data_IF_903755282473
#
_entry.id   IF_903755282473
#
_cell.length_a   1.000
_cell.length_b   1.000
_cell.length_c   1.000
_cell.angle_alpha   90.00
_cell.angle_beta   90.00
_cell.angle_gamma   90.00
#
_symmetry.space_group_name_H-M   'P 1'
#
loop_
_entity.id
_entity.type
_entity.pdbx_description
1 polymer ?
#
# COMPACT_ATOMS: atom_id res chain seq x y z
N UNK A 1 0.24 -26.85 -11.87
CA UNK A 1 -0.02 -25.80 -12.57
C UNK A 1 0.62 -26.75 -14.11
N UNK A 2 0.15 -26.60 -14.49
CA UNK A 2 0.35 -27.82 -16.20
C UNK A 2 1.92 -26.81 -16.91
N UNK A 3 2.56 -27.93 -17.24
CA UNK A 3 3.70 -27.14 -18.25
C UNK A 3 3.55 -26.31 -19.27
N UNK A 4 2.72 -26.52 -20.18
CA UNK A 4 1.57 -26.05 -21.26
C UNK A 4 1.35 -24.70 -20.83
N UNK A 5 0.31 -24.73 -20.11
CA UNK A 5 -0.51 -23.24 -19.63
C UNK A 5 0.51 -22.25 -18.89
N UNK A 6 1.62 -23.08 -17.81
CA UNK A 6 2.76 -21.84 -17.77
C UNK A 6 3.77 -21.69 -18.95
N UNK A 7 3.78 -22.47 -19.62
CA UNK A 7 4.29 -21.78 -20.85
C UNK A 7 3.95 -21.46 -22.09
N UNK A 8 2.30 -20.91 -21.91
CA UNK A 8 1.76 -20.36 -22.69
C UNK A 8 1.39 -18.91 -21.89
N UNK A 9 1.24 -18.79 -20.62
CA UNK A 9 1.12 -17.40 -19.80
C UNK A 9 3.03 -17.15 -19.80
N UNK A 10 3.49 -17.72 -19.85
CA UNK A 10 5.14 -16.60 -19.60
C UNK A 10 5.45 -16.36 -21.68
N UNK A 11 5.13 -17.67 -22.18
CA UNK A 11 5.60 -17.73 -23.67
C UNK A 11 5.03 -16.23 -24.22
N UNK A 12 4.03 -15.98 -24.50
CA UNK A 12 3.19 -15.00 -25.10
C UNK A 12 3.37 -13.69 -24.79
N UNK A 13 3.40 -13.17 -23.35
CA UNK A 13 3.85 -12.50 -23.41
C UNK A 13 5.27 -11.85 -23.66
N UNK A 14 6.26 -13.05 -23.53
CA UNK A 14 7.50 -12.68 -24.00
C UNK A 14 7.60 -12.27 -25.47
N UNK A 15 6.88 -13.42 -26.11
CA UNK A 15 7.26 -13.02 -27.96
C UNK A 15 6.80 -11.72 -27.87
N UNK A 16 5.21 -10.96 -27.43
CA UNK A 16 4.86 -9.89 -27.83
C UNK A 16 5.78 -9.00 -27.55
N UNK A 17 6.72 -8.81 -26.53
CA UNK A 17 7.45 -8.18 -25.66
C UNK A 17 8.53 -7.54 -26.98
N UNK A 18 9.26 -8.95 -27.17
CA UNK A 18 10.15 -8.86 -27.89
C UNK A 18 9.85 -8.05 -29.47
N UNK A 19 8.64 -8.55 -29.78
CA UNK A 19 8.05 -8.44 -30.92
C UNK A 19 7.62 -6.96 -31.24
N UNK A 20 7.43 -6.35 -30.08
CA UNK A 20 7.46 -4.87 -30.08
C UNK A 20 8.34 -4.12 -29.82
N UNK A 21 9.40 -4.62 -29.29
CA UNK A 21 10.74 -4.56 -29.39
C UNK A 21 11.44 -4.23 -30.75
N UNK A 22 11.33 -5.02 -31.19
CA UNK A 22 11.73 -4.91 -32.96
C UNK A 22 11.68 -4.08 -33.65
N UNK A 23 10.06 -3.86 -33.40
CA UNK A 23 8.91 -2.77 -33.98
C UNK A 23 9.40 -1.58 -34.03
N UNK A 24 9.80 -1.17 -32.67
CA UNK A 24 10.43 -0.04 -31.86
C UNK A 24 11.73 0.08 -32.58
N UNK A 25 12.41 -1.00 -32.94
CA UNK A 25 13.87 -0.84 -33.10
C UNK A 25 13.58 0.10 -34.95
N UNK A 26 12.82 -1.10 -35.41
CA UNK A 26 13.00 -1.02 -37.31
C UNK A 26 11.98 0.06 -37.43
N UNK A 27 11.25 0.93 -36.04
CA UNK A 27 10.05 2.17 -36.82
C UNK A 27 11.03 3.52 -36.39
N UNK A 28 12.02 3.55 -35.07
CA UNK A 28 12.82 4.36 -34.76
C UNK A 28 13.92 5.23 -35.79
N UNK A 29 14.12 4.35 -36.73
CA UNK A 29 14.87 4.89 -37.82
C UNK A 29 14.78 5.20 -38.78
N UNK A 30 13.53 4.79 -39.19
CA UNK A 30 12.19 6.20 -40.22
C UNK A 30 11.59 7.50 -39.26
N UNK A 31 10.97 7.46 -38.22
CA UNK A 31 10.90 8.29 -37.44
C UNK A 31 11.91 9.48 -37.34
N UNK A 32 13.54 8.76 -37.22
CA UNK A 32 14.32 10.25 -36.98
C UNK A 32 14.50 10.05 -35.70
N UNK A 33 14.32 9.15 -35.03
CA UNK A 33 14.92 8.50 -33.36
C UNK A 33 15.61 7.92 -33.54
N UNK A 34 16.95 8.60 -33.59
CA UNK A 34 18.57 8.13 -33.68
C UNK A 34 18.91 7.91 -32.13
N UNK A 35 20.15 7.13 -31.72
CA UNK A 35 20.21 5.78 -32.36
C UNK A 35 19.20 5.04 -31.99
N UNK A 36 18.39 4.33 -32.92
CA UNK A 36 17.12 3.50 -32.46
C UNK A 36 17.55 2.31 -31.67
N UNK A 37 18.95 1.57 -31.61
CA UNK A 37 19.38 0.64 -30.57
C UNK A 37 19.15 1.21 -29.15
N UNK A 38 19.14 2.89 -28.89
CA UNK A 38 18.38 3.01 -27.36
C UNK A 38 16.90 3.34 -27.46
N UNK A 39 15.86 3.58 -28.36
CA UNK A 39 15.15 2.89 -27.66
C UNK A 39 14.32 1.34 -27.92
N UNK A 40 15.05 0.88 -28.51
CA UNK A 40 14.75 -0.69 -28.42
C UNK A 40 15.29 -0.90 -26.97
N UNK A 41 16.47 -0.45 -26.63
CA UNK A 41 17.03 -0.86 -25.18
C UNK A 41 15.93 0.06 -24.53
N UNK A 42 15.67 0.80 -24.59
CA UNK A 42 14.25 1.38 -23.09
C UNK A 42 13.40 -0.04 -23.76
N UNK A 43 12.68 -0.06 -24.67
CA UNK A 43 11.61 -0.62 -24.91
C UNK A 43 11.92 -2.38 -24.56
N UNK A 44 12.72 -2.47 -24.25
CA UNK A 44 13.23 -4.21 -23.63
C UNK A 44 13.15 -4.01 -22.15
N UNK A 45 14.35 -2.98 -21.47
CA UNK A 45 14.33 -3.25 -20.16
C UNK A 45 13.16 -2.50 -19.67
N UNK A 46 11.95 -2.01 -19.95
CA UNK A 46 10.41 -1.20 -19.05
C UNK A 46 10.07 -2.46 -18.61
N UNK A 47 10.27 -3.50 -18.50
CA UNK A 47 9.40 -4.70 -17.77
C UNK A 47 10.55 -4.76 -16.54
N UNK A 48 11.45 -4.90 -16.50
CA UNK A 48 12.60 -4.71 -15.56
C UNK A 48 12.02 -3.84 -14.39
N UNK A 49 12.08 -2.97 -14.47
CA UNK A 49 11.31 -1.49 -13.40
C UNK A 49 10.22 -2.25 -12.67
N UNK A 50 9.17 -2.90 -12.99
CA UNK A 50 8.09 -3.56 -12.88
C UNK A 50 8.30 -4.49 -11.74
N UNK A 51 9.49 -5.49 -12.37
CA UNK A 51 10.23 -6.57 -11.76
C UNK A 51 11.10 -5.92 -10.31
N UNK A 52 11.62 -5.20 -10.31
CA UNK A 52 12.76 -4.37 -9.75
C UNK A 52 11.80 -3.93 -8.52
N UNK A 53 10.76 -2.81 -8.56
CA UNK A 53 9.45 -2.73 -7.49
C UNK A 53 8.79 -3.93 -6.89
N UNK A 54 8.62 -5.04 -7.47
CA UNK A 54 7.84 -6.35 -7.14
C UNK A 54 8.89 -6.26 -6.14
N UNK A 55 10.04 -6.25 -6.17
CA UNK A 55 11.17 -7.42 -5.21
C UNK A 55 11.12 -6.31 -4.37
N UNK A 56 11.36 -4.87 -4.54
CA UNK A 56 11.76 -4.26 -3.49
C UNK A 56 10.21 -4.10 -2.17
N UNK A 57 8.99 -4.38 -2.80
CA UNK A 57 7.90 -4.18 -2.25
C UNK A 57 8.10 -5.42 -1.36
N UNK A 58 8.41 -6.21 -1.86
CA UNK A 58 8.24 -8.06 -1.21
C UNK A 58 9.37 -7.89 -0.19
N UNK A 59 10.48 -6.87 -0.13
CA UNK A 59 11.56 -7.15 0.58
C UNK A 59 10.87 -6.27 2.00
N UNK A 60 9.53 -5.72 1.64
CA UNK A 60 9.92 -4.26 2.95
C UNK A 60 8.49 -5.49 3.97
N UNK A 61 8.31 -6.99 3.28
CA UNK A 61 7.08 -7.34 4.03
C UNK A 61 7.70 -8.07 5.31
N UNK A 62 9.18 -7.84 5.51
CA UNK A 62 9.66 -8.89 6.54
C UNK A 62 9.44 -8.37 8.08
N UNK A 63 8.76 -7.79 8.34
CA UNK A 63 8.29 -7.58 9.74
C UNK A 63 8.28 -8.76 10.61
N UNK A 64 9.42 -8.99 11.65
CA UNK A 64 9.52 -9.74 12.43
C UNK A 64 9.14 -8.91 13.55
N UNK A 65 7.51 -9.22 14.37
CA UNK A 65 7.01 -8.51 15.76
C UNK A 65 7.85 -9.42 16.79
N UNK A 66 8.30 -10.41 16.63
CA UNK A 66 9.00 -10.90 17.58
C UNK A 66 10.22 -10.10 18.05
N UNK A 67 10.82 -9.52 17.12
CA UNK A 67 12.02 -8.66 16.93
C UNK A 67 12.23 -7.48 17.30
N UNK A 68 11.04 -6.53 17.14
CA UNK A 68 10.79 -5.36 16.85
C UNK A 68 10.66 -5.03 18.69
N UNK A 69 12.09 -3.76 18.60
CA UNK A 69 12.19 -3.50 20.74
C UNK A 69 10.76 -2.40 20.88
N UNK A 70 10.12 -1.99 19.71
CA UNK A 70 9.14 -1.15 19.78
C UNK A 70 7.47 -2.13 19.91
N UNK A 71 7.84 -3.36 20.03
CA UNK A 71 6.22 -3.93 20.14
C UNK A 71 5.43 -3.81 21.04
N UNK A 72 4.00 -3.60 21.01
CA UNK A 72 3.06 -3.54 21.85
C UNK A 72 3.86 -2.58 22.85
N UNK A 73 4.43 -1.37 22.73
CA UNK A 73 4.30 0.05 23.26
C UNK A 73 3.86 1.07 22.35
N UNK A 74 3.31 1.62 22.84
CA UNK A 74 2.37 2.79 22.80
C UNK A 74 3.45 3.96 23.28
N UNK A 75 4.32 4.74 22.94
CA UNK A 75 5.27 5.64 23.49
C UNK A 75 5.00 7.01 22.03
N UNK A 76 4.85 8.12 23.57
CA UNK A 76 5.30 9.65 22.29
C UNK A 76 6.56 9.62 21.59
N UNK A 77 6.61 9.57 20.53
CA UNK A 77 8.03 9.94 19.97
C UNK A 77 8.32 11.34 20.40
N UNK A 78 7.51 12.34 20.33
CA UNK A 78 7.64 13.70 20.13
C UNK A 78 8.12 14.26 21.92
N UNK A 79 9.41 14.83 21.50
CA UNK A 79 9.99 15.47 22.58
C UNK A 79 9.72 16.13 23.73
N UNK A 80 8.65 16.62 23.43
CA UNK A 80 7.54 17.26 24.58
C UNK A 80 6.36 16.41 25.57
N UNK A 81 6.46 15.06 24.58
CA UNK A 81 5.31 14.41 25.23
C UNK A 81 6.02 13.04 25.77
N UNK A 82 7.60 12.67 25.69
CA UNK A 82 7.85 11.59 26.30
C UNK A 82 7.66 11.06 27.66
N UNK A 83 7.29 12.34 28.18
CA UNK A 83 6.75 11.66 29.68
C UNK A 83 5.36 11.58 30.09
N UNK A 84 4.47 12.05 28.84
CA UNK A 84 2.85 12.06 29.07
C UNK A 84 2.66 9.89 29.40
N UNK A 85 1.63 9.80 29.97
CA UNK A 85 1.37 8.45 29.51
C UNK A 85 0.95 7.63 28.82
N UNK A 86 1.17 6.71 28.38
CA UNK A 86 1.15 5.51 27.15
C UNK A 86 -0.15 5.84 26.84
N UNK A 87 -0.88 6.30 25.15
CA UNK A 87 -1.55 6.17 24.88
C UNK A 87 -2.38 5.27 24.68
N UNK A 88 -3.61 4.55 25.04
CA UNK A 88 -4.23 3.39 24.80
C UNK A 88 -4.22 3.00 23.61
N UNK A 89 -3.40 1.86 23.69
CA UNK A 89 -3.18 1.42 21.86
C UNK A 89 -4.96 1.45 21.58
N UNK A 90 -4.27 1.74 20.03
CA UNK A 90 -5.57 2.08 19.24
C UNK A 90 -5.27 0.63 18.97
N UNK A 91 -6.33 -0.47 18.97
CA UNK A 91 -6.18 -1.58 18.28
C UNK A 91 -6.52 -1.44 16.94
N UNK A 92 -5.88 -2.30 16.44
CA UNK A 92 -5.24 -2.03 15.61
C UNK A 92 -6.68 -3.05 13.86
N UNK A 93 -7.49 -2.13 14.31
CA UNK A 93 -8.57 -2.08 13.31
C UNK A 93 -8.36 -1.86 11.68
N UNK A 94 -6.70 -2.18 11.31
CA UNK A 94 -7.02 -1.36 9.85
C UNK A 94 -7.05 -2.71 9.27
N UNK A 95 -7.95 -2.66 8.06
CA UNK A 95 -8.66 -3.83 6.95
C UNK A 95 -7.22 -4.36 7.09
N UNK A 96 -6.88 -5.95 6.77
CA UNK A 96 -5.98 -6.82 6.50
C UNK A 96 -6.11 -6.26 4.66
N UNK A 97 -5.29 -6.19 4.37
CA UNK A 97 -4.94 -6.25 2.61
C UNK A 97 -5.64 -6.87 1.71
N UNK A 98 -5.91 -8.19 2.41
CA UNK A 98 -6.62 -9.36 1.72
C UNK A 98 -8.53 -9.37 2.49
N UNK A 99 -8.91 -8.34 3.14
CA UNK A 99 -9.90 -8.16 3.25
C UNK A 99 -11.22 -7.73 2.32
N UNK A 100 -12.29 -8.42 1.81
CA UNK A 100 -13.14 -7.71 0.98
C UNK A 100 -13.64 -6.58 1.18
N UNK A 101 -13.54 -5.29 0.67
CA UNK A 101 -14.44 -4.48 0.74
C UNK A 101 -16.01 -4.53 -0.13
N UNK A 102 -16.33 -4.93 1.63
CA UNK A 102 -18.31 -4.56 1.79
C UNK A 102 -18.30 -2.74 2.05
N UNK A 103 -18.55 -2.78 1.28
CA UNK A 103 -19.00 -0.98 1.69
C UNK A 103 -20.53 -1.44 2.16
N UNK A 104 -20.48 -1.17 3.39
CA UNK A 104 -21.66 -0.50 4.22
C UNK A 104 -21.47 0.85 5.54
N UNK A 105 -21.55 1.83 4.59
CA UNK A 105 -21.43 3.19 5.30
C UNK A 105 -22.33 3.62 5.98
N UNK A 106 -22.94 3.33 8.04
CA UNK A 106 -23.62 3.80 8.25
C UNK A 106 -22.81 5.47 8.70
N UNK A 107 -23.65 6.71 8.48
CA UNK A 107 -23.12 7.98 9.11
C UNK A 107 -23.35 8.19 10.55
N UNK A 108 -22.64 9.16 11.11
CA UNK A 108 -23.06 8.74 13.06
C UNK A 108 -23.80 9.61 12.95
N UNK A 109 -25.27 9.20 13.77
CA UNK A 109 -26.04 9.97 14.65
C UNK A 109 -25.65 10.76 15.65
N UNK A 110 -26.38 12.04 15.88
CA UNK A 110 -26.62 13.07 16.78
C UNK A 110 -27.03 12.51 17.90
N UNK A 111 -25.92 12.72 18.64
CA UNK A 111 -26.22 12.31 19.77
C UNK A 111 -26.33 13.73 20.62
N UNK A 112 -27.80 13.95 20.65
CA UNK A 112 -28.41 15.33 21.26
C UNK A 112 -27.57 15.15 23.08
N UNK A 113 -26.89 16.38 23.72
CA UNK A 113 -26.84 16.59 25.32
C UNK A 113 -28.04 16.68 25.62
N UNK A 114 -27.89 15.85 26.90
CA UNK A 114 -29.27 16.18 27.92
C UNK A 114 -27.82 16.54 29.35
N UNK A 115 -27.90 17.98 29.24
CA UNK A 115 -27.74 18.81 29.92
C UNK A 115 -28.69 18.33 31.32
N UNK A 116 -28.75 18.06 32.73
CA UNK A 116 -29.60 18.50 33.91
C UNK A 116 -28.72 18.86 35.04
N UNK A 117 -28.23 19.90 35.39
CA UNK A 117 -27.82 20.40 36.32
C UNK A 117 -28.70 19.90 37.92
N UNK A 118 -27.90 20.12 38.65
CA UNK A 118 -27.67 19.76 40.01
C UNK A 118 -28.08 20.65 41.19
N UNK A 119 -28.90 21.25 41.44
CA UNK A 119 -28.83 22.11 43.47
C UNK A 119 -30.09 22.96 43.26
N UNK A 120 -30.84 22.24 43.87
CA UNK A 120 -31.34 23.61 45.21
C UNK A 120 -32.60 22.63 45.84
N UNK A 121 -32.13 22.07 46.65
CA UNK A 121 -32.99 21.83 48.00
C UNK A 121 -33.60 22.81 48.70
N UNK A 122 -34.62 23.23 48.89
CA UNK A 122 -35.23 23.88 49.97
C UNK A 122 -35.23 23.83 51.20
N UNK A 123 -34.54 24.98 52.29
CA UNK A 123 -35.12 24.79 53.74
C UNK A 123 -36.08 25.58 54.22
N UNK A 124 -37.37 25.18 54.36
CA UNK A 124 -38.20 26.07 55.09
C UNK A 124 -37.93 25.96 56.70
N UNK A 125 -37.56 27.42 57.75
CA UNK A 125 -38.19 27.21 58.68
C UNK A 125 -36.59 28.43 59.55
#
# INVERSE_FOLDING_TARGET
MSTLLLAVIVGIPLAWHLGLTAVAYWDAGRVGLEPATKWAAITFCIPLFGFFIYLFERSELSYDPETDPYRGNNFNIHPSRADDTSLPSRGDDRPSPDGDWDDEWDGPGSSAGTDTDAGSDERSR
#
